data_IF_130270462450
#
_entry.id   IF_130270462450
#
_cell.length_a   1.000
_cell.length_b   1.000
_cell.length_c   1.000
_cell.angle_alpha   90.00
_cell.angle_beta   90.00
_cell.angle_gamma   90.00
#
_symmetry.space_group_name_H-M   'P 1'
#
loop_
_entity.id
_entity.type
_entity.pdbx_description
1 polymer ?
#
# COMPACT_ATOMS: atom_id res chain seq x y z
N UNK A 1 -1.49 -19.99 -3.77
CA UNK A 1 -0.32 -20.13 -2.99
C UNK A 1 0.32 -18.39 -3.21
N UNK A 2 1.15 -18.19 -2.11
CA UNK A 2 1.05 -16.71 -1.90
C UNK A 2 2.69 -16.51 -2.11
N UNK A 3 3.24 -15.76 -2.75
CA UNK A 3 4.99 -15.38 -2.37
C UNK A 3 5.35 -14.42 -1.66
N UNK A 4 6.52 -15.22 -0.76
CA UNK A 4 6.73 -14.48 0.52
C UNK A 4 8.76 -14.22 0.17
N UNK A 5 8.85 -13.37 0.24
CA UNK A 5 10.48 -13.11 0.53
C UNK A 5 10.67 -12.80 1.71
N UNK A 6 11.96 -13.48 2.07
CA UNK A 6 12.72 -13.57 3.36
C UNK A 6 14.21 -12.50 2.55
N UNK A 7 14.28 -11.51 4.19
CA UNK A 7 15.52 -11.30 3.98
C UNK A 7 16.18 -11.21 5.46
N UNK A 8 16.77 -11.69 5.55
CA UNK A 8 18.18 -12.01 6.87
C UNK A 8 19.29 -12.69 6.44
N UNK A 9 20.29 -11.95 6.92
CA UNK A 9 21.59 -12.73 7.19
C UNK A 9 22.05 -13.96 7.28
N UNK A 10 21.24 -14.37 8.63
CA UNK A 10 21.57 -15.80 8.94
C UNK A 10 20.81 -16.85 7.97
N UNK A 11 21.71 -17.29 7.33
CA UNK A 11 21.47 -18.74 6.86
C UNK A 11 20.16 -20.18 7.78
N UNK A 12 20.65 -19.67 8.63
CA UNK A 12 20.11 -21.37 9.04
C UNK A 12 18.51 -20.28 9.13
N UNK A 13 18.29 -19.30 9.97
CA UNK A 13 16.94 -18.44 9.76
C UNK A 13 16.43 -19.01 8.59
N UNK A 14 16.62 -18.31 7.57
CA UNK A 14 16.34 -18.50 5.90
C UNK A 14 15.89 -19.69 5.66
N UNK A 15 16.95 -20.94 6.03
CA UNK A 15 16.90 -22.01 5.42
C UNK A 15 15.60 -22.69 6.73
N UNK A 16 15.46 -22.46 7.70
CA UNK A 16 14.36 -22.87 8.83
C UNK A 16 12.80 -22.31 8.37
N UNK A 17 13.00 -20.67 7.74
CA UNK A 17 11.31 -20.64 7.32
C UNK A 17 11.14 -20.66 6.07
N UNK A 18 12.20 -21.12 4.90
CA UNK A 18 11.89 -21.68 4.04
C UNK A 18 11.23 -23.11 4.17
N UNK A 19 11.80 -23.80 4.67
CA UNK A 19 11.17 -25.48 5.29
C UNK A 19 9.97 -25.12 5.86
N UNK A 20 9.96 -24.59 6.59
CA UNK A 20 8.45 -24.38 7.18
C UNK A 20 7.36 -23.50 6.19
N UNK A 21 7.59 -22.90 5.58
CA UNK A 21 6.55 -22.28 4.90
C UNK A 21 6.55 -22.77 3.43
N UNK A 22 7.21 -23.74 2.98
CA UNK A 22 7.46 -24.36 1.53
C UNK A 22 6.41 -24.56 0.71
N UNK A 23 5.84 -25.45 2.03
CA UNK A 23 4.32 -26.18 1.34
C UNK A 23 3.60 -25.59 1.16
N UNK A 24 2.89 -24.42 1.56
CA UNK A 24 2.09 -23.42 1.55
C UNK A 24 2.17 -22.59 0.43
N UNK A 25 3.77 -21.93 0.55
CA UNK A 25 3.73 -20.83 -0.19
C UNK A 25 4.94 -20.54 -0.87
N UNK A 26 5.24 -19.82 -2.09
CA UNK A 26 6.64 -19.65 -3.17
C UNK A 26 7.30 -19.02 -2.40
N UNK A 27 8.30 -19.44 -2.02
CA UNK A 27 9.59 -19.09 -0.87
C UNK A 27 10.98 -18.01 -1.69
N UNK A 28 10.97 -16.80 -1.85
CA UNK A 28 12.20 -16.19 -2.21
C UNK A 28 12.92 -16.10 -1.10
N UNK A 29 14.35 -16.34 -0.94
CA UNK A 29 15.26 -14.83 0.09
C UNK A 29 16.49 -15.20 -0.15
N UNK A 30 17.19 -14.04 0.33
CA UNK A 30 18.21 -13.56 0.40
C UNK A 30 18.80 -12.80 1.40
N UNK A 31 20.34 -12.90 1.43
CA UNK A 31 21.05 -12.15 2.53
C UNK A 31 21.31 -11.30 2.24
N UNK A 32 21.00 -10.23 1.52
CA UNK A 32 21.10 -9.02 1.02
C UNK A 32 20.15 -8.34 1.23
N UNK A 33 20.04 -6.73 2.01
CA UNK A 33 19.01 -5.81 1.92
C UNK A 33 18.92 -4.98 0.69
N UNK A 34 20.08 -4.94 -0.01
CA UNK A 34 19.47 -4.09 -1.57
C UNK A 34 18.88 -5.71 -2.22
N UNK A 35 19.51 -6.48 -2.49
CA UNK A 35 19.02 -7.82 -3.06
C UNK A 35 17.09 -8.11 -2.98
N UNK A 36 17.24 -7.73 -1.28
CA UNK A 36 15.66 -7.85 -0.95
C UNK A 36 14.95 -6.57 -1.80
N UNK A 37 15.28 -5.72 -1.61
CA UNK A 37 14.66 -4.67 -2.39
C UNK A 37 14.59 -4.64 -4.14
N UNK A 38 15.85 -5.50 -4.35
CA UNK A 38 15.17 -5.81 -6.09
C UNK A 38 14.39 -6.69 -6.08
N UNK A 39 14.36 -7.76 -5.33
CA UNK A 39 13.10 -8.85 -5.43
C UNK A 39 12.35 -8.70 -5.26
N UNK A 40 11.69 -7.93 -4.14
CA UNK A 40 10.83 -7.27 -3.59
C UNK A 40 10.08 -6.20 -4.80
N UNK A 41 10.63 -5.37 -5.41
CA UNK A 41 9.99 -4.72 -6.76
C UNK A 41 9.75 -5.84 -7.98
N UNK A 42 10.46 -7.00 -8.48
CA UNK A 42 10.30 -8.02 -9.36
C UNK A 42 9.43 -8.89 -9.25
N UNK A 43 8.91 -9.06 -8.34
CA UNK A 43 8.35 -10.45 -7.97
C UNK A 43 7.14 -9.92 -7.27
N UNK A 44 7.05 -8.81 -6.53
CA UNK A 44 5.86 -8.10 -6.02
C UNK A 44 5.09 -9.53 -5.10
N UNK A 45 6.16 -9.69 -3.87
CA UNK A 45 5.59 -11.03 -2.83
C UNK A 45 4.48 -10.24 -2.10
N UNK A 46 3.49 -11.53 -1.96
CA UNK A 46 2.89 -11.25 -0.87
C UNK A 46 2.75 -10.79 0.78
N UNK A 47 4.02 -11.13 1.00
CA UNK A 47 4.51 -11.00 2.01
C UNK A 47 6.12 -10.78 2.49
N UNK A 48 6.78 -9.66 3.40
CA UNK A 48 7.63 -9.53 3.48
C UNK A 48 8.37 -9.89 4.86
N UNK A 49 9.40 -10.59 4.71
CA UNK A 49 9.60 -11.30 6.19
C UNK A 49 11.15 -10.45 6.05
N UNK A 50 11.77 -9.25 7.62
CA UNK A 50 12.58 -8.73 7.29
C UNK A 50 13.30 -8.64 8.51
N UNK A 51 14.80 -9.42 9.21
CA UNK A 51 15.56 -9.16 9.88
C UNK A 51 16.06 -8.01 10.11
N UNK A 52 15.79 -7.36 11.24
CA UNK A 52 16.41 -6.08 11.20
C UNK A 52 18.06 -5.85 12.13
N UNK A 53 18.54 -6.99 12.28
CA UNK A 53 19.68 -6.69 12.75
C UNK A 53 20.52 -7.28 11.85
N UNK A 54 21.05 -6.46 10.37
CA UNK A 54 21.60 -7.37 9.96
C UNK A 54 23.15 -6.59 9.80
N UNK A 55 24.16 -7.37 9.59
CA UNK A 55 25.69 -6.39 9.50
C UNK A 55 25.90 -5.28 8.35
N UNK A 56 26.09 -4.06 8.48
CA UNK A 56 26.37 -3.56 7.52
C UNK A 56 25.50 -2.40 6.89
N UNK A 57 24.09 -3.20 7.00
CA UNK A 57 22.82 -2.29 6.59
C UNK A 57 21.98 -3.29 7.48
N UNK A 58 21.26 -1.84 7.54
CA UNK A 58 19.69 -2.32 9.07
C UNK A 58 18.84 -2.91 7.98
N UNK A 59 18.16 -3.77 8.53
CA UNK A 59 16.82 -4.03 7.61
C UNK A 59 15.65 -2.72 8.24
N UNK A 60 16.01 -2.13 8.73
CA UNK A 60 15.56 -0.72 9.36
C UNK A 60 15.25 0.19 7.97
N UNK A 61 16.22 0.35 7.18
CA UNK A 61 15.93 1.13 5.70
C UNK A 61 15.30 -0.01 4.89
N UNK A 62 15.52 -0.99 4.86
CA UNK A 62 14.51 -1.71 4.37
C UNK A 62 13.47 -1.41 4.12
N UNK A 63 12.87 -1.85 5.68
CA UNK A 63 11.51 -1.53 5.95
C UNK A 63 11.14 -0.36 5.46
N UNK A 64 11.86 0.68 5.36
CA UNK A 64 11.48 2.49 5.12
C UNK A 64 11.50 2.57 3.90
N UNK A 65 12.48 2.12 3.01
CA UNK A 65 12.07 1.89 1.80
C UNK A 65 10.92 1.12 0.68
N UNK A 66 10.42 0.03 1.55
CA UNK A 66 9.71 -0.43 0.76
C UNK A 66 8.22 0.53 1.23
N UNK A 67 7.90 0.60 2.80
CA UNK A 67 6.96 1.54 2.72
C UNK A 67 6.95 3.21 2.12
N UNK A 68 7.97 3.56 1.43
CA UNK A 68 8.29 4.69 1.08
C UNK A 68 8.14 4.55 -0.45
N UNK A 69 7.98 3.82 -1.13
CA UNK A 69 7.82 3.34 -2.55
C UNK A 69 6.45 2.57 -2.95
N UNK A 70 5.67 3.40 -3.87
CA UNK A 70 4.01 2.85 -4.18
C UNK A 70 3.31 1.90 -4.45
N UNK A 71 4.90 0.70 -5.18
CA UNK A 71 4.66 -0.44 -5.60
C UNK A 71 4.86 -1.53 -4.04
N UNK A 72 5.72 -0.78 -3.36
CA UNK A 72 5.73 -1.83 -2.27
C UNK A 72 5.42 -1.62 -1.08
N UNK A 73 4.97 -0.26 -0.98
CA UNK A 73 4.21 -0.05 0.75
C UNK A 73 2.76 -0.62 0.98
N UNK A 74 2.10 -1.37 -0.14
CA UNK A 74 1.12 -2.42 0.37
C UNK A 74 1.49 -3.66 0.85
N UNK A 75 2.85 -4.18 0.37
CA UNK A 75 3.18 -5.46 1.05
C UNK A 75 3.70 -5.15 2.56
N UNK A 76 2.14 -6.52 3.09
CA UNK A 76 2.90 -6.88 4.09
C UNK A 76 4.12 -7.16 4.78
N UNK A 77 4.66 -6.13 5.78
CA UNK A 77 6.05 -6.40 5.98
C UNK A 77 5.86 -7.21 7.66
N UNK A 78 6.61 -8.29 7.91
CA UNK A 78 6.85 -8.64 9.30
C UNK A 78 8.59 -8.72 9.55
N UNK A 79 8.49 -8.31 11.25
CA UNK A 79 9.88 -7.96 11.61
C UNK A 79 10.40 -9.30 12.01
N UNK A 80 11.12 -9.70 11.87
CA UNK A 80 12.06 -10.63 12.63
C UNK A 80 13.45 -10.40 13.35
N UNK A 81 13.35 -10.44 14.54
CA UNK A 81 14.77 -9.84 14.93
C UNK A 81 14.65 -11.23 16.65
N UNK A 82 16.58 -10.47 16.47
CA UNK A 82 17.08 -10.92 18.38
C UNK A 82 16.45 -10.07 18.79
N UNK A 83 16.24 -8.97 18.92
CA UNK A 83 15.85 -7.72 19.48
C UNK A 83 14.93 -7.90 20.24
N UNK A 84 14.69 -7.68 21.59
CA UNK A 84 13.59 -7.14 22.08
C UNK A 84 12.46 -6.56 21.39
N UNK A 85 11.05 -6.62 21.16
CA UNK A 85 9.97 -6.02 20.30
C UNK A 85 10.38 -4.69 21.09
N UNK A 86 10.32 -4.35 22.44
CA UNK A 86 9.69 -3.23 23.48
C UNK A 86 10.45 -2.34 22.26
N UNK A 87 11.75 -2.00 22.21
CA UNK A 87 13.02 -1.54 21.50
C UNK A 87 12.80 -0.56 19.98
N UNK A 88 11.46 -1.57 19.59
CA UNK A 88 11.36 -1.17 18.05
C UNK A 88 9.98 -0.65 17.99
N UNK A 89 8.73 -1.43 19.12
CA UNK A 89 7.81 -1.02 18.76
C UNK A 89 7.09 0.26 17.85
N UNK A 90 7.88 1.24 18.35
CA UNK A 90 7.36 2.55 18.27
C UNK A 90 7.62 3.18 16.43
N UNK A 91 9.18 2.21 15.86
CA UNK A 91 9.71 2.21 14.65
C UNK A 91 8.26 0.97 13.76
N UNK A 92 8.11 -0.35 14.30
CA UNK A 92 7.04 -0.72 13.53
C UNK A 92 5.74 -0.32 13.53
N UNK A 93 5.33 0.31 14.67
CA UNK A 93 4.20 0.77 14.19
C UNK A 93 3.75 1.76 13.73
N UNK A 94 5.12 2.61 13.58
CA UNK A 94 5.24 3.50 12.33
C UNK A 94 4.73 3.47 11.07
N UNK A 95 5.52 2.39 10.67
CA UNK A 95 5.85 2.01 9.54
C UNK A 95 4.72 0.74 9.13
N UNK A 96 3.86 0.72 9.90
CA UNK A 96 2.46 -0.50 10.20
C UNK A 96 2.91 -1.76 9.65
N UNK A 97 4.52 -2.40 10.60
CA UNK A 97 4.73 -3.42 10.35
C UNK A 97 3.29 -4.25 10.77
N UNK A 98 2.88 -5.72 9.96
CA UNK A 98 1.78 -6.58 10.18
C UNK A 98 2.08 -7.08 11.75
N UNK A 99 3.21 -7.76 12.01
CA UNK A 99 4.11 -8.57 13.19
C UNK A 99 5.29 -8.20 13.33
N UNK A 100 5.67 -8.66 14.60
CA UNK A 100 6.74 -8.61 15.06
C UNK A 100 7.29 -10.10 15.88
N UNK A 101 8.32 -10.67 15.16
CA UNK A 101 8.63 -11.86 16.07
C UNK A 101 10.30 -11.73 16.51
N UNK A 102 10.20 -11.76 17.38
CA UNK A 102 11.39 -12.37 18.50
C UNK A 102 11.91 -13.58 18.04
N UNK A 103 13.79 -13.40 17.69
CA UNK A 103 14.08 -14.77 17.58
C UNK A 103 14.43 -15.58 19.37
N UNK A 104 14.03 -17.02 19.62
CA UNK A 104 13.62 -17.99 18.33
C UNK A 104 12.17 -17.64 18.29
N UNK A 105 12.08 -17.84 16.86
CA UNK A 105 10.42 -17.58 16.60
C UNK A 105 9.74 -19.05 17.13
N UNK A 106 8.53 -18.09 17.37
CA UNK A 106 7.01 -18.76 17.42
C UNK A 106 6.21 -18.92 16.19
N UNK A 107 6.65 -20.37 15.49
CA UNK A 107 6.05 -20.56 14.80
C UNK A 107 4.44 -20.46 14.26
N UNK A 108 4.34 -21.12 15.14
CA UNK A 108 2.40 -20.65 15.43
C UNK A 108 1.87 -19.09 15.22
N UNK A 109 2.53 -18.81 16.42
CA UNK A 109 2.02 -17.22 16.14
C UNK A 109 2.40 -16.99 14.38
N UNK A 110 3.83 -16.94 14.00
CA UNK A 110 3.60 -16.29 13.01
C UNK A 110 2.50 -17.16 11.33
N UNK A 111 2.55 -18.15 11.71
CA UNK A 111 1.62 -18.75 10.29
C UNK A 111 0.22 -18.17 10.83
N UNK A 112 0.04 -18.29 12.32
CA UNK A 112 -1.34 -17.62 12.07
C UNK A 112 -1.75 -16.32 11.83
N UNK A 113 -0.39 -15.69 12.28
CA UNK A 113 -1.00 -13.92 11.90
C UNK A 113 -0.55 -13.89 10.13
N UNK A 114 0.34 -14.73 9.75
CA UNK A 114 0.84 -14.53 8.28
C UNK A 114 -1.08 -15.40 7.25
N UNK A 115 -1.62 -16.27 8.13
CA UNK A 115 -2.72 -17.05 7.40
C UNK A 115 -3.97 -15.61 7.64
N UNK A 116 -4.08 -15.06 8.74
CA UNK A 116 -5.25 -13.76 9.11
C UNK A 116 -4.99 -12.55 7.96
N UNK A 117 -3.13 -12.50 7.23
CA UNK A 117 -3.55 -11.52 6.42
C UNK A 117 -3.34 -11.77 4.97
N UNK A 118 -2.75 -12.94 4.91
CA UNK A 118 -3.14 -13.62 3.55
C UNK A 118 -4.46 -13.70 2.78
N UNK A 119 -5.37 -14.09 4.11
CA UNK A 119 -6.79 -15.07 3.99
C UNK A 119 -7.65 -13.99 3.89
N UNK A 120 -7.16 -13.02 4.14
CA UNK A 120 -8.22 -11.41 3.83
C UNK A 120 -8.12 -11.46 2.16
N UNK A 121 -9.18 -11.51 1.80
CA UNK A 121 -8.91 -11.70 0.41
C UNK A 121 -8.07 -10.86 -0.70
N UNK A 122 -6.63 -11.35 -1.12
CA UNK A 122 -5.73 -10.68 -2.20
C UNK A 122 -6.35 -9.77 -2.85
N UNK A 123 -7.20 -10.07 -3.65
CA UNK A 123 -8.04 -9.01 -4.51
C UNK A 123 -9.10 -7.50 -3.48
N UNK A 124 -9.30 -7.96 -2.24
CA UNK A 124 -10.10 -6.93 -1.86
C UNK A 124 -9.00 -5.95 -1.25
N UNK A 125 -7.49 -6.59 -1.15
CA UNK A 125 -6.20 -5.83 -0.33
C UNK A 125 -6.39 -4.95 -1.31
N UNK A 126 -5.89 -5.15 -2.88
CA UNK A 126 -5.63 -4.41 -3.71
C UNK A 126 -6.22 -3.77 -4.52
N UNK A 127 -7.36 -4.01 -4.20
CA UNK A 127 -8.72 -3.13 -4.39
C UNK A 127 -9.27 -2.08 -3.32
N UNK A 128 -9.02 -2.48 -1.99
CA UNK A 128 -8.93 -1.06 -0.71
C UNK A 128 -7.63 -0.56 -0.52
N UNK A 129 -6.69 -0.87 -0.76
CA UNK A 129 -5.29 -0.25 -1.03
C UNK A 129 -5.32 1.39 -1.15
N UNK A 130 -4.89 2.03 -0.75
CA UNK A 130 -4.80 3.29 -1.16
C UNK A 130 -3.05 4.25 -0.51
N UNK A 131 -3.16 4.64 -1.70
CA UNK A 131 -1.41 4.73 -1.69
C UNK A 131 -1.28 6.44 -1.80
N UNK A 132 -0.52 6.93 -0.68
CA UNK A 132 -0.31 8.54 -0.66
C UNK A 132 0.16 8.77 -1.90
N UNK A 133 0.05 9.61 -2.87
CA UNK A 133 0.28 9.63 -4.22
C UNK A 133 -0.11 10.92 -5.01
N UNK A 134 0.53 11.59 -5.00
CA UNK A 134 -0.13 13.41 -5.48
C UNK A 134 0.21 13.52 -6.98
N UNK A 135 -1.22 13.56 -7.52
CA UNK A 135 -1.46 13.24 -8.79
C UNK A 135 -2.24 14.26 -9.29
N UNK A 136 -1.91 14.92 -10.43
CA UNK A 136 -2.73 16.21 -11.08
C UNK A 136 -4.31 15.64 -11.72
N UNK A 137 -4.97 15.89 -10.94
CA UNK A 137 -6.32 15.89 -11.51
C UNK A 137 -7.06 16.83 -12.55
N UNK A 138 -7.78 16.97 -13.51
CA UNK A 138 -8.61 17.82 -13.68
C UNK A 138 -10.17 17.04 -13.48
N UNK A 139 -11.12 17.19 -12.58
CA UNK A 139 -12.50 16.95 -12.31
C UNK A 139 -13.73 17.83 -12.59
N UNK A 140 -14.54 17.65 -13.29
CA UNK A 140 -14.96 18.40 -14.16
C UNK A 140 -16.44 17.52 -14.10
N UNK A 141 -17.77 18.63 -13.34
CA UNK A 141 -19.69 17.84 -13.40
C UNK A 141 -20.20 19.25 -12.87
N UNK A 142 -21.23 18.63 -12.03
CA UNK A 142 -21.86 19.63 -11.59
C UNK A 142 -22.31 19.86 -10.46
N UNK A 143 -22.17 20.83 -9.47
CA UNK A 143 -22.21 20.55 -8.49
C UNK A 143 -23.42 21.05 -7.69
N UNK A 144 -23.61 21.38 -6.02
CA UNK A 144 -25.46 20.60 -5.64
C UNK A 144 -26.52 21.52 -5.45
N UNK A 145 -26.22 22.57 -6.88
CA UNK A 145 -26.88 24.07 -7.07
C UNK A 145 -27.11 23.46 -8.62
N UNK A 146 -26.40 22.40 -9.34
CA UNK A 146 -26.50 22.29 -10.86
C UNK A 146 -26.01 22.88 -11.63
N UNK A 147 -24.94 23.62 -10.99
CA UNK A 147 -23.90 24.57 -11.90
C UNK A 147 -22.92 23.53 -12.41
N UNK A 148 -22.35 23.85 -13.69
CA UNK A 148 -21.35 23.42 -13.37
C UNK A 148 -19.98 23.48 -13.20
N UNK A 149 -19.09 22.95 -13.25
CA UNK A 149 -17.52 23.38 -12.77
C UNK A 149 -16.80 22.11 -13.49
N UNK A 150 -15.60 22.98 -13.51
CA UNK A 150 -13.95 22.45 -13.87
C UNK A 150 -12.89 22.61 -13.11
N UNK A 151 -12.36 21.71 -12.36
CA UNK A 151 -11.65 22.46 -11.38
C UNK A 151 -10.28 21.14 -11.08
N UNK A 152 -9.14 22.11 -11.47
CA UNK A 152 -7.65 21.42 -10.88
C UNK A 152 -7.31 21.26 -9.75
N UNK A 153 -7.11 19.70 -9.27
CA UNK A 153 -6.78 19.79 -7.55
C UNK A 153 -5.62 18.22 -7.87
N UNK A 154 -5.15 17.88 -6.70
CA UNK A 154 -4.26 17.32 -6.39
C UNK A 154 -4.77 15.56 -5.25
N UNK A 155 -4.44 14.49 -5.95
CA UNK A 155 -4.60 13.50 -4.97
C UNK A 155 -4.04 13.40 -3.69
N UNK A 156 -4.85 12.74 -2.70
CA UNK A 156 -4.11 12.98 -1.12
C UNK A 156 -4.12 11.35 -1.06
N UNK A 157 -4.38 10.80 -1.48
CA UNK A 157 -4.53 9.14 -1.77
C UNK A 157 -5.12 8.77 -3.20
N UNK A 158 -4.61 7.68 -3.57
CA UNK A 158 -5.55 6.48 -4.97
C UNK A 158 -5.29 4.93 -4.56
N UNK A 159 -5.89 4.84 -5.36
CA UNK A 159 -6.58 2.84 -4.98
C UNK A 159 -6.48 2.81 -6.90
N UNK A 160 -6.70 1.29 -6.98
CA UNK A 160 -7.23 0.54 -8.35
C UNK A 160 -8.92 1.23 -8.74
N UNK A 161 -9.59 1.45 -7.37
CA UNK A 161 -11.16 1.91 -7.98
C UNK A 161 -11.34 3.09 -7.75
N UNK A 162 -10.29 4.15 -7.15
CA UNK A 162 -10.84 5.71 -6.87
C UNK A 162 -9.81 6.68 -6.05
N UNK A 163 -9.79 7.54 -5.65
CA UNK A 163 -9.15 8.38 -4.87
C UNK A 163 -9.52 9.32 -4.08
N UNK A 164 -8.91 9.78 -3.58
CA UNK A 164 -9.01 11.22 -2.47
C UNK A 164 -8.68 12.62 -2.93
N UNK A 165 -9.05 13.77 -2.97
CA UNK A 165 -8.17 15.05 -3.03
C UNK A 165 -9.43 16.01 -2.38
N UNK A 166 -9.14 17.17 -2.48
CA UNK A 166 -9.74 18.52 -2.10
C UNK A 166 -10.37 18.99 -2.96
N UNK A 167 -11.55 19.48 -2.83
CA UNK A 167 -12.46 19.77 -3.84
C UNK A 167 -12.87 21.25 -2.96
N UNK A 168 -13.35 21.92 -3.98
CA UNK A 168 -14.02 23.46 -3.57
C UNK A 168 -15.24 23.73 -3.99
N UNK A 169 -15.82 22.92 -4.84
CA UNK A 169 -17.33 22.30 -5.36
C UNK A 169 -18.21 21.45 -4.50
N UNK A 170 -19.23 22.22 -3.62
CA UNK A 170 -20.41 21.89 -3.12
C UNK A 170 -20.95 20.48 -3.74
N UNK A 171 -20.17 19.14 -3.78
CA UNK A 171 -21.24 18.27 -4.09
C UNK A 171 -22.30 17.08 -3.29
N UNK A 172 -23.33 17.15 -4.26
CA UNK A 172 -24.59 16.20 -3.67
C UNK A 172 -23.74 14.68 -3.58
N UNK A 173 -25.05 14.13 -2.52
CA UNK A 173 -24.55 12.52 -2.47
C UNK A 173 -24.35 11.93 -3.55
N UNK A 174 -23.80 10.84 -3.72
CA UNK A 174 -23.28 9.77 -5.43
C UNK A 174 -23.48 10.80 -7.16
N UNK A 175 -22.76 11.84 -6.18
CA UNK A 175 -22.37 12.89 -7.37
C UNK A 175 -21.59 12.28 -8.19
N UNK A 176 -21.64 12.56 -9.77
CA UNK A 176 -20.98 11.64 -10.79
C UNK A 176 -19.91 12.85 -11.17
N UNK A 177 -18.50 12.38 -11.40
CA UNK A 177 -17.38 13.77 -12.08
C UNK A 177 -16.87 12.59 -12.71
N UNK A 178 -16.04 13.60 -14.35
CA UNK A 178 -15.72 13.02 -15.29
C UNK A 178 -14.41 13.61 -14.40
N UNK A 179 -13.19 12.42 -14.80
CA UNK A 179 -11.70 12.54 -14.03
C UNK A 179 -10.81 12.24 -15.27
N UNK A 180 -9.63 13.30 -15.44
CA UNK A 180 -9.06 13.50 -16.56
C UNK A 180 -7.84 13.60 -15.67
N UNK A 181 -6.44 12.85 -16.08
CA UNK A 181 -5.39 12.72 -15.29
C UNK A 181 -4.79 14.39 -15.98
N UNK A 182 -4.35 15.56 -15.32
CA UNK A 182 -3.67 15.98 -16.24
C UNK A 182 -1.76 16.30 -16.46
N UNK A 183 -1.64 16.33 -16.79
CA UNK A 183 -0.50 16.21 -17.61
C UNK A 183 0.46 17.38 -18.53
N UNK A 184 1.57 17.67 -18.34
CA UNK A 184 1.70 19.28 -18.66
C UNK A 184 1.50 19.88 -20.30
N UNK A 185 1.19 18.40 -20.81
CA UNK A 185 1.03 18.56 -22.24
C UNK A 185 -0.79 18.15 -23.30
N UNK A 186 -1.17 17.80 -22.03
CA UNK A 186 -2.89 17.21 -22.41
C UNK A 186 -3.61 16.44 -21.32
N UNK A 187 -5.05 17.31 -21.60
CA UNK A 187 -5.91 16.49 -20.04
C UNK A 187 -6.40 15.12 -20.93
N UNK A 188 -5.83 13.44 -20.24
CA UNK A 188 -6.88 12.28 -20.70
C UNK A 188 -7.58 12.11 -19.95
N UNK A 189 -8.66 11.88 -20.58
CA UNK A 189 -9.74 11.06 -19.96
C UNK A 189 -9.70 9.64 -19.10
N UNK A 190 -10.01 9.46 -17.83
CA UNK A 190 -9.48 8.35 -17.12
C UNK A 190 -10.66 7.49 -17.07
N UNK A 191 -11.97 8.53 -16.40
CA UNK A 191 -12.98 7.33 -16.49
C UNK A 191 -14.21 8.65 -16.25
N UNK A 192 -15.75 7.99 -15.21
CA UNK A 192 -16.27 8.91 -14.54
C UNK A 192 -15.57 7.85 -13.41
N UNK A 193 -16.36 8.74 -12.27
CA UNK A 193 -15.97 8.43 -10.76
C UNK A 193 -17.12 9.18 -9.88
N UNK A 194 -17.79 8.35 -9.15
CA UNK A 194 -19.23 8.79 -8.10
C UNK A 194 -18.50 9.20 -6.54
N UNK A 195 -18.98 10.08 -6.20
CA UNK A 195 -18.46 10.42 -4.90
C UNK A 195 -19.19 9.56 -3.80
N UNK A 196 -18.27 9.31 -3.06
CA UNK A 196 -18.32 7.96 -1.67
C UNK A 196 -18.56 8.62 -0.59
N UNK A 197 -17.66 9.46 -0.47
CA UNK A 197 -18.32 10.14 1.25
C UNK A 197 -17.10 11.82 1.19
N UNK A 198 -17.67 12.31 1.77
CA UNK A 198 -17.20 13.74 1.68
C UNK A 198 -16.71 14.00 3.64
N UNK A 199 -15.60 14.79 3.93
CA UNK A 199 -15.01 15.11 5.11
C UNK A 199 -14.72 16.77 5.43
N UNK A 200 -15.08 17.65 6.47
CA UNK A 200 -15.19 19.04 6.68
C UNK A 200 -15.65 19.45 5.71
N UNK A 201 -17.12 19.29 5.36
CA UNK A 201 -17.99 20.04 4.85
C UNK A 201 -17.83 21.22 4.66
N UNK A 202 -18.18 21.66 5.98
CA UNK A 202 -17.87 23.13 6.57
C UNK A 202 -16.95 24.17 6.13
N UNK A 203 -15.77 23.17 5.18
CA UNK A 203 -14.28 23.96 4.85
C UNK A 203 -14.70 24.60 3.48
N UNK A 204 -14.07 25.50 3.14
CA UNK A 204 -13.74 25.99 1.46
C UNK A 204 -13.33 24.95 0.79
N UNK A 205 -12.20 24.02 1.09
CA UNK A 205 -12.33 23.10 0.80
C UNK A 205 -12.26 21.81 1.72
N UNK A 206 -13.02 21.14 0.69
CA UNK A 206 -13.40 19.42 1.45
C UNK A 206 -12.85 18.56 0.79
N UNK A 207 -12.05 17.43 1.82
CA UNK A 207 -11.70 16.36 1.32
C UNK A 207 -12.77 15.26 0.86
N UNK A 208 -12.71 14.92 -0.58
CA UNK A 208 -13.58 14.16 -1.36
C UNK A 208 -13.18 12.64 -1.46
N UNK A 209 -13.55 11.66 -1.31
CA UNK A 209 -13.47 10.26 -2.00
C UNK A 209 -14.44 9.75 -2.62
N UNK A 210 -13.67 9.91 -3.87
CA UNK A 210 -14.77 8.86 -5.24
C UNK A 210 -14.15 7.72 -5.53
N UNK A 211 -14.78 7.00 -5.62
CA UNK A 211 -15.07 5.66 -6.79
C UNK A 211 -15.35 5.56 -8.37
N UNK A 212 -14.52 5.05 -8.71
CA UNK A 212 -14.78 5.13 -10.61
C UNK A 212 -15.71 4.22 -10.25
N UNK A 213 -16.81 4.58 -11.61
CA UNK A 213 -18.05 3.74 -11.88
C UNK A 213 -17.54 2.37 -12.76
N UNK A 214 -16.61 2.38 -13.12
CA UNK A 214 -15.75 1.27 -14.07
C UNK A 214 -14.04 0.85 -14.12
N UNK A 215 -13.85 0.21 -14.60
CA UNK A 215 -12.22 0.08 -14.58
C UNK A 215 -11.55 1.33 -15.08
N UNK A 216 -11.12 2.26 -14.74
CA UNK A 216 -10.40 3.62 -15.63
C UNK A 216 -9.20 3.37 -16.26
N UNK A 217 -9.55 4.14 -17.68
CA UNK A 217 -8.46 3.79 -18.50
C UNK A 217 -7.17 4.74 -17.92
N UNK A 218 -6.31 4.18 -18.51
CA UNK A 218 -4.60 4.81 -17.79
C UNK A 218 -4.32 5.15 -16.72
N UNK A 219 -5.35 3.98 -15.93
CA UNK A 219 -5.05 4.86 -14.31
C UNK A 219 -3.50 4.06 -13.78
N UNK A 220 -3.14 4.71 -12.91
CA UNK A 220 -2.17 4.34 -11.90
C UNK A 220 -1.69 3.29 -11.52
N UNK A 221 -2.82 1.76 -11.70
CA UNK A 221 -2.50 0.60 -11.57
C UNK A 221 -2.92 -0.17 -12.77
#
# INVERSE_FOLDING_TARGET
>A
MARILIIDDDEAIRRMLRFRLKDRHEIIDTASPEEGLKLALQHKPDAVFVDLMMPGHTGYEVCQTLAGLSFTQLIPVFVISGAPKMIYKDFCDALGAQGYFEKPIDFNALQARLDAILGKDRENRRREARVRLRIGLKLRGRDAKENPFEILTFTEDVSSRGFACGLTAALNRNAVVEVFLWIPTAHRFTGEARLAWTKYPEKPEQMCGFEFLGNPREWIF
#
